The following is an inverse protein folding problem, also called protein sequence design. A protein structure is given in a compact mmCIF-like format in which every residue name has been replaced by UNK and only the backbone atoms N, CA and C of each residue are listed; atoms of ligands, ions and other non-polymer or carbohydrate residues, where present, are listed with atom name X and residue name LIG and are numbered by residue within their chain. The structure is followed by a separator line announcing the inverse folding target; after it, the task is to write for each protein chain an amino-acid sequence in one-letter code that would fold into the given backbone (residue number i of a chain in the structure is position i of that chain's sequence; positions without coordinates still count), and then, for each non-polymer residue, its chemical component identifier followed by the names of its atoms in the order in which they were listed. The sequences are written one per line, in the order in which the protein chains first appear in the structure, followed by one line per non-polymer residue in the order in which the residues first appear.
data_IF_540211443594
#
_entry.id   IF_540211443594
#
_cell.length_a   1.000
_cell.length_b   1.000
_cell.length_c   1.000
_cell.angle_alpha   90.00
_cell.angle_beta   90.00
_cell.angle_gamma   90.00
#
_symmetry.space_group_name_H-M   'P 1'
#
loop_
_entity.id
_entity.type
_entity.pdbx_description
1 polymer ?
#
# COMPACT_ATOMS: atom_id res chain seq x y z
N UNK A 1 53.14 9.80 -17.51
CA UNK A 1 51.69 10.88 -16.14
C UNK A 1 50.92 9.84 -16.33
N UNK A 2 50.16 8.88 -17.03
CA UNK A 2 48.72 8.33 -16.49
C UNK A 2 49.04 6.63 -15.94
N UNK A 3 49.92 6.38 -15.71
CA UNK A 3 49.44 5.53 -15.10
C UNK A 3 49.34 5.44 -13.29
N UNK A 4 49.49 6.37 -13.09
CA UNK A 4 49.56 6.55 -11.52
C UNK A 4 47.97 6.58 -11.90
N UNK A 5 46.95 7.28 -12.22
CA UNK A 5 45.65 7.54 -12.64
C UNK A 5 44.83 5.96 -12.33
N UNK A 6 45.27 5.05 -13.29
CA UNK A 6 44.32 4.28 -13.01
C UNK A 6 44.53 3.07 -12.06
N UNK A 7 45.90 2.68 -11.22
CA UNK A 7 46.31 2.22 -10.35
C UNK A 7 45.28 3.01 -9.56
N UNK A 8 45.57 4.35 -8.61
CA UNK A 8 44.52 5.23 -7.97
C UNK A 8 42.91 4.30 -8.04
N UNK A 9 42.42 4.42 -9.10
CA UNK A 9 40.93 4.55 -9.47
C UNK A 9 41.03 2.80 -8.81
N UNK A 10 41.84 2.01 -9.54
CA UNK A 10 41.41 0.41 -8.87
C UNK A 10 41.64 0.30 -7.44
N UNK A 11 42.68 0.89 -7.02
CA UNK A 11 42.63 0.57 -5.45
C UNK A 11 41.26 1.39 -4.46
N UNK A 12 41.01 2.52 -5.28
CA UNK A 12 39.63 3.12 -4.36
C UNK A 12 38.36 2.18 -4.92
N UNK A 13 38.33 1.51 -6.26
CA UNK A 13 37.27 0.55 -6.47
C UNK A 13 37.72 -0.94 -5.60
N UNK A 14 38.71 -1.44 -5.22
CA UNK A 14 39.06 -2.47 -4.65
C UNK A 14 38.31 -1.84 -3.35
N UNK A 15 39.16 -0.99 -2.50
CA UNK A 15 38.43 -0.66 -1.10
C UNK A 15 37.21 -0.18 -1.01
N UNK A 16 36.61 0.08 -1.65
CA UNK A 16 35.35 0.14 -2.13
C UNK A 16 34.53 -0.93 -2.42
N UNK A 17 34.88 -2.17 -3.05
CA UNK A 17 33.72 -3.11 -3.03
C UNK A 17 34.63 -4.17 -2.07
N UNK A 18 35.25 -3.87 -1.09
CA UNK A 18 35.71 -4.76 0.18
C UNK A 18 34.83 -4.04 1.21
N UNK A 19 34.63 -2.99 1.47
CA UNK A 19 33.47 -2.32 2.12
C UNK A 19 32.37 -2.51 2.24
N UNK A 20 31.29 -2.56 0.93
CA UNK A 20 30.46 -3.05 0.30
C UNK A 20 30.32 -4.84 0.95
N UNK A 21 31.30 -5.51 0.28
CA UNK A 21 30.89 -6.76 0.92
C UNK A 21 30.85 -6.90 2.23
N UNK A 22 31.51 -6.62 3.23
CA UNK A 22 31.86 -6.34 4.66
C UNK A 22 30.36 -5.81 5.33
N UNK A 23 30.15 -4.90 4.49
CA UNK A 23 28.70 -4.70 5.19
C UNK A 23 28.00 -5.74 5.01
N UNK A 24 27.34 -6.16 4.16
CA UNK A 24 26.91 -7.42 3.65
C UNK A 24 26.94 -8.56 4.47
N UNK A 25 28.00 -8.44 5.03
CA UNK A 25 28.12 -9.57 6.02
C UNK A 25 27.99 -9.03 7.15
N UNK A 26 27.97 -7.94 7.72
CA UNK A 26 27.40 -7.43 9.41
C UNK A 26 25.89 -7.27 9.33
N UNK A 27 25.12 -7.17 8.15
CA UNK A 27 23.49 -7.06 8.32
C UNK A 27 23.00 -8.39 8.21
N UNK A 28 23.94 -9.79 7.58
CA UNK A 28 23.00 -10.92 7.78
C UNK A 28 22.92 -12.04 8.84
N UNK A 29 23.85 -10.58 10.38
CA UNK A 29 23.36 -11.23 11.25
C UNK A 29 21.97 -11.29 12.17
N UNK A 30 21.74 -12.33 12.27
CA UNK A 30 20.02 -13.38 12.47
C UNK A 30 19.93 -12.60 13.96
N UNK A 31 19.09 -11.30 13.45
CA UNK A 31 17.91 -10.96 15.10
C UNK A 31 17.34 -12.36 15.49
N UNK A 32 17.26 -13.18 16.69
CA UNK A 32 16.77 -14.48 17.13
C UNK A 32 15.35 -14.32 17.52
N UNK A 33 14.35 -14.72 16.83
CA UNK A 33 13.27 -14.60 17.31
C UNK A 33 12.97 -15.73 19.15
N UNK A 34 12.23 -15.15 19.68
CA UNK A 34 11.48 -15.45 20.77
C UNK A 34 10.32 -15.36 20.88
N UNK A 35 10.08 -16.60 19.87
CA UNK A 35 8.28 -17.30 20.26
C UNK A 35 7.69 -17.38 21.35
N UNK A 36 7.37 -16.82 22.57
CA UNK A 36 6.28 -17.36 23.01
C UNK A 36 4.74 -17.27 23.14
N UNK A 37 4.06 -17.68 22.20
CA UNK A 37 2.36 -17.49 22.83
C UNK A 37 2.19 -19.10 22.05
N UNK A 38 2.41 -20.18 22.91
CA UNK A 38 1.56 -21.26 22.77
C UNK A 38 -0.35 -21.27 22.77
N UNK A 39 -1.09 -20.94 21.64
CA UNK A 39 -2.23 -21.44 21.82
C UNK A 39 -2.42 -23.07 22.50
N UNK A 40 -3.19 -23.23 23.43
CA UNK A 40 -4.09 -24.55 23.41
C UNK A 40 -5.33 -23.87 23.84
N UNK A 41 -6.28 -24.62 23.45
CA UNK A 41 -7.96 -24.27 23.25
C UNK A 41 -8.56 -25.24 24.32
N UNK A 42 -9.40 -24.54 24.56
CA UNK A 42 -10.93 -24.41 24.59
C UNK A 42 -12.00 -23.19 25.63
N UNK A 43 -13.29 -23.14 25.47
CA UNK A 43 -13.74 -22.95 26.38
C UNK A 43 -14.73 -21.39 25.76
N UNK A 44 -15.24 -21.35 24.24
CA UNK A 44 -16.23 -20.37 24.05
C UNK A 44 -16.88 -19.35 24.78
N UNK A 45 -16.67 -18.07 23.58
CA UNK A 45 -18.48 -17.10 23.47
C UNK A 45 -18.16 -16.14 24.41
N UNK A 46 -18.16 -15.18 24.50
CA UNK A 46 -18.41 -14.16 24.45
C UNK A 46 -17.49 -12.92 24.51
N UNK A 47 -16.93 -12.33 23.29
CA UNK A 47 -15.95 -11.28 23.42
C UNK A 47 -16.19 -10.18 21.71
N UNK A 48 -17.35 -10.21 21.23
CA UNK A 48 -17.97 -9.28 20.33
C UNK A 48 -18.28 -8.11 20.32
N UNK A 49 -17.57 -6.92 20.91
CA UNK A 49 -17.71 -5.87 21.04
C UNK A 49 -16.40 -5.42 21.17
N UNK A 50 -15.35 -5.42 21.80
CA UNK A 50 -14.51 -5.24 22.03
C UNK A 50 -13.13 -5.18 21.46
N UNK A 51 -12.58 -5.98 20.39
CA UNK A 51 -11.69 -6.22 19.26
C UNK A 51 -12.08 -5.68 18.07
N UNK A 52 -12.99 -4.63 17.84
CA UNK A 52 -13.35 -4.06 16.59
C UNK A 52 -12.61 -2.98 16.04
N UNK A 53 -12.39 -1.90 17.06
CA UNK A 53 -11.82 -0.59 16.57
C UNK A 53 -10.51 -0.53 16.60
N UNK A 54 -9.80 -1.18 17.32
CA UNK A 54 -7.64 -1.41 16.97
C UNK A 54 -7.97 -2.09 15.38
N UNK A 55 -8.22 -3.02 15.31
CA UNK A 55 -8.64 -3.74 13.56
C UNK A 55 -8.78 -2.87 12.62
N UNK A 56 -9.92 -2.08 12.92
CA UNK A 56 -11.07 -1.55 11.55
C UNK A 56 -9.80 0.32 11.22
N UNK A 57 -9.48 0.40 12.43
CA UNK A 57 -8.18 1.57 12.40
C UNK A 57 -7.28 1.06 11.58
N UNK A 58 -6.63 -0.17 11.87
CA UNK A 58 -5.29 -0.71 10.89
C UNK A 58 -5.70 -0.62 9.36
N UNK A 59 -7.28 -1.21 8.94
CA UNK A 59 -7.53 -1.46 7.61
C UNK A 59 -7.61 -0.15 7.17
N UNK A 60 -8.40 0.76 7.79
CA UNK A 60 -8.50 2.21 7.28
C UNK A 60 -7.31 2.76 6.84
N UNK A 61 -6.50 2.53 7.85
CA UNK A 61 -5.06 3.20 7.60
C UNK A 61 -4.37 2.42 6.76
N UNK A 62 -4.17 1.23 6.19
CA UNK A 62 -3.74 0.81 4.96
C UNK A 62 -4.46 1.04 3.72
N UNK A 63 -5.73 1.38 3.74
CA UNK A 63 -6.10 2.01 2.75
C UNK A 63 -6.10 3.29 2.19
N UNK A 64 -5.24 3.96 3.02
CA UNK A 64 -4.87 5.15 3.20
C UNK A 64 -3.81 5.36 2.56
N UNK A 65 -2.76 4.14 3.23
CA UNK A 65 -1.77 3.77 1.87
C UNK A 65 -2.04 3.81 0.59
N UNK A 66 -2.53 3.03 0.80
CA UNK A 66 -3.14 3.01 -1.67
C UNK A 66 -3.43 3.76 -1.82
N UNK A 67 -4.72 4.40 -1.23
CA UNK A 67 -4.91 5.61 -1.65
C UNK A 67 -3.93 6.80 -2.14
N UNK A 68 -3.26 6.98 -1.25
CA UNK A 68 -1.99 7.77 -1.42
C UNK A 68 -1.02 7.50 -2.62
N UNK A 69 -0.80 6.13 -2.63
CA UNK A 69 0.33 5.33 -3.45
C UNK A 69 -0.62 5.35 -5.12
N UNK A 70 -1.80 5.07 -5.32
CA UNK A 70 -2.18 5.03 -7.01
C UNK A 70 -3.13 6.14 -7.39
N UNK A 71 -3.90 6.89 -6.20
CA UNK A 71 -5.21 7.55 -6.56
C UNK A 71 -4.94 8.96 -6.58
N UNK A 72 -3.91 9.54 -5.65
CA UNK A 72 -3.42 11.28 -5.97
C UNK A 72 -3.57 11.83 -7.04
N UNK A 73 -2.85 10.82 -7.91
CA UNK A 73 -2.78 11.67 -9.68
C UNK A 73 -3.36 12.38 -9.93
N UNK A 74 -4.54 11.78 -9.99
CA UNK A 74 -5.93 12.30 -10.19
C UNK A 74 -7.42 12.85 -9.67
N UNK A 75 -6.61 12.04 -8.51
CA UNK A 75 -8.42 12.55 -7.25
C UNK A 75 -7.77 13.55 -6.20
N UNK A 76 -8.37 13.73 -5.82
CA UNK A 76 -7.76 14.94 -4.68
C UNK A 76 -6.70 14.15 -3.26
N UNK A 77 -6.11 14.56 -2.62
CA UNK A 77 -5.64 13.77 -1.42
C UNK A 77 -6.45 13.94 -0.41
N UNK A 78 -7.72 14.84 -0.40
CA UNK A 78 -9.03 14.40 0.50
C UNK A 78 -9.91 13.84 -0.13
N UNK A 79 -10.15 12.91 -0.15
CA UNK A 79 -11.34 11.78 -0.72
C UNK A 79 -12.82 12.81 -1.45
N UNK A 80 -12.96 13.74 -0.22
CA UNK A 80 -14.65 14.45 -0.15
C UNK A 80 -14.19 15.68 -1.28
N UNK A 81 -13.22 15.96 -1.73
CA UNK A 81 -12.97 16.93 -2.77
C UNK A 81 -12.85 16.49 -4.21
N UNK A 82 -13.20 16.83 -5.18
CA UNK A 82 -12.62 16.80 -6.70
C UNK A 82 -11.32 17.22 -6.82
N UNK A 83 -10.46 16.03 -7.09
CA UNK A 83 -9.15 16.63 -7.62
C UNK A 83 -9.17 17.06 -8.93
N UNK A 84 -7.87 17.08 -10.24
CA UNK A 84 -7.67 18.19 -11.04
C UNK A 84 -8.68 17.23 -12.06
N UNK A 85 -8.56 15.91 -12.12
CA UNK A 85 -9.27 15.12 -13.33
C UNK A 85 -10.46 14.07 -12.83
N UNK A 86 -9.78 13.37 -11.15
CA UNK A 86 -10.68 12.57 -10.50
C UNK A 86 -11.84 13.22 -9.95
N UNK A 87 -13.07 12.59 -9.76
CA UNK A 87 -14.51 13.59 -8.77
C UNK A 87 -13.88 13.20 -7.50
N UNK A 88 -15.01 13.92 -6.52
CA UNK A 88 -14.47 13.13 -5.30
C UNK A 88 -15.43 12.00 -5.18
N UNK A 89 -14.81 10.92 -4.24
CA UNK A 89 -15.02 9.53 -4.15
C UNK A 89 -15.06 9.28 -2.24
N UNK A 90 -15.33 10.40 -1.54
CA UNK A 90 -15.89 9.60 -0.26
C UNK A 90 -17.10 8.90 -0.56
N UNK A 91 -17.37 7.53 0.33
CA UNK A 91 -18.71 7.27 0.56
C UNK A 91 -19.00 6.10 -0.56
N UNK A 92 -18.31 5.82 -1.60
CA UNK A 92 -18.27 5.25 -2.66
C UNK A 92 -18.62 3.58 -2.56
N UNK A 93 -18.97 3.12 -2.44
CA UNK A 93 -19.58 1.48 -2.17
C UNK A 93 -18.55 0.59 -2.92
N UNK A 94 -18.25 -0.39 -1.97
CA UNK A 94 -17.47 -1.48 -2.22
C UNK A 94 -17.60 -1.98 -3.41
N UNK A 95 -18.89 -2.33 -4.21
CA UNK A 95 -19.18 -2.62 -5.60
C UNK A 95 -18.89 -1.80 -6.61
N UNK A 96 -19.01 -0.57 -6.15
CA UNK A 96 -18.31 0.84 -7.01
C UNK A 96 -17.37 0.64 -7.22
N UNK A 97 -16.44 0.79 -6.28
CA UNK A 97 -14.90 0.67 -6.07
C UNK A 97 -14.54 -0.55 -6.94
N UNK A 98 -15.25 -1.86 -6.82
CA UNK A 98 -14.45 -2.91 -6.94
C UNK A 98 -14.93 -2.93 -8.68
N UNK A 99 -15.75 -2.48 -9.33
CA UNK A 99 -16.33 -2.83 -9.92
C UNK A 99 -15.37 -1.40 -11.27
N UNK A 100 -15.22 -0.26 -10.29
CA UNK A 100 -14.42 0.82 -11.46
C UNK A 100 -13.22 0.80 -10.98
N UNK A 101 -12.25 0.19 -10.25
CA UNK A 101 -11.16 0.26 -9.59
C UNK A 101 -10.10 -1.08 -11.10
N UNK A 102 -11.08 -2.49 -10.95
CA UNK A 102 -10.54 -3.08 -11.20
C UNK A 102 -11.04 -3.74 -12.85
N UNK A 103 -11.82 -2.99 -13.32
CA UNK A 103 -12.68 -3.66 -14.36
C UNK A 103 -12.96 -2.00 -15.27
N UNK A 104 -12.89 -0.51 -14.37
CA UNK A 104 -13.23 0.53 -15.24
C UNK A 104 -14.50 0.74 -15.19
N UNK A 105 -15.94 0.33 -15.32
CA UNK A 105 -17.05 0.00 -15.55
C UNK A 105 -18.07 0.09 -14.20
N UNK A 106 -19.22 0.46 -14.09
CA UNK A 106 -19.99 1.30 -13.02
C UNK A 106 -21.02 -0.18 -12.86
N UNK A 107 -21.32 -0.08 -11.54
CA UNK A 107 -22.54 -0.82 -11.18
C UNK A 107 -23.91 -0.68 -11.94
N UNK A 108 -24.88 -1.48 -12.24
CA UNK A 108 -26.02 -1.01 -12.91
C UNK A 108 -27.03 0.09 -12.25
N UNK A 109 -27.27 1.04 -13.43
CA UNK A 109 -28.36 2.35 -13.26
C UNK A 109 -27.40 3.29 -12.11
N UNK A 110 -26.13 2.79 -12.04
CA UNK A 110 -24.71 4.34 -11.72
C UNK A 110 -24.93 5.56 -12.63
N UNK A 111 -25.15 6.31 -12.04
CA UNK A 111 -24.58 7.57 -12.87
C UNK A 111 -23.54 7.96 -12.97
N UNK A 112 -22.27 8.35 -13.26
CA UNK A 112 -21.06 8.59 -13.35
C UNK A 112 -20.86 10.12 -13.13
N UNK A 113 -20.17 10.75 -12.15
CA UNK A 113 -20.47 11.76 -11.81
C UNK A 113 -18.96 12.43 -12.58
N UNK A 114 -18.62 12.23 -13.58
CA UNK A 114 -17.77 12.51 -15.09
C UNK A 114 -18.22 11.81 -15.91
N UNK A 115 -17.75 12.63 -17.49
CA UNK A 115 -18.61 11.86 -18.65
C UNK A 115 -16.77 11.29 -19.35
N UNK A 116 -16.01 11.40 -18.59
CA UNK A 116 -14.59 11.14 -19.12
C UNK A 116 -14.45 9.66 -18.30
N UNK A 117 -13.77 8.96 -19.82
CA UNK A 117 -12.78 7.77 -19.28
C UNK A 117 -11.60 7.68 -19.08
N UNK A 118 -10.94 8.37 -18.42
CA UNK A 118 -9.41 8.82 -18.08
C UNK A 118 -8.74 7.83 -17.08
N UNK A 119 -10.15 7.26 -15.97
CA UNK A 119 -9.56 6.52 -15.43
C UNK A 119 -9.07 4.90 -15.73
N UNK A 120 -8.06 4.72 -15.82
CA UNK A 120 -7.24 3.16 -16.01
C UNK A 120 -7.90 2.43 -15.33
N UNK A 121 -8.31 1.04 -15.44
CA UNK A 121 -8.32 0.28 -14.59
C UNK A 121 -6.83 -0.72 -14.19
N UNK A 122 -6.82 -1.00 -12.69
CA UNK A 122 -6.17 -1.23 -12.06
C UNK A 122 -6.20 -2.40 -11.38
N UNK A 123 -6.36 -3.54 -12.43
CA UNK A 123 -6.54 -4.91 -11.70
C UNK A 123 -5.53 -5.52 -10.68
N UNK A 124 -4.82 -5.33 -10.25
CA UNK A 124 -3.64 -5.61 -9.10
C UNK A 124 -4.47 -4.93 -8.18
N UNK A 125 -4.78 -3.94 -8.12
CA UNK A 125 -5.61 -3.67 -6.60
C UNK A 125 -6.97 -4.45 -6.48
N UNK A 126 -7.35 -5.43 -6.52
CA UNK A 126 -8.31 -6.28 -6.27
C UNK A 126 -8.36 -6.59 -4.65
N UNK A 127 -7.34 -6.95 -4.18
CA UNK A 127 -7.21 -7.07 -2.93
C UNK A 127 -7.18 -6.06 -2.07
N UNK A 128 -6.91 -5.11 -2.42
CA UNK A 128 -6.83 -3.68 -2.05
C UNK A 128 -8.04 -3.20 -1.76
N UNK A 129 -9.50 -3.26 -2.30
CA UNK A 129 -10.45 -2.66 -2.30
C UNK A 129 -10.99 -2.57 -0.75
N UNK A 130 -11.52 -3.98 -0.21
CA UNK A 130 -11.55 -3.69 1.77
C UNK A 130 -11.42 -2.73 1.92
N UNK A 131 -9.80 -2.37 2.20
CA UNK A 131 -8.86 -1.46 2.90
C UNK A 131 -9.15 0.14 1.97
N UNK A 132 -9.25 0.06 1.02
CA UNK A 132 -9.64 1.33 0.33
C UNK A 132 -11.36 1.98 0.91
N UNK A 133 -11.69 0.97 0.65
CA UNK A 133 -13.39 1.00 1.33
C UNK A 133 -13.22 1.66 2.69
N UNK A 134 -12.99 0.91 3.56
CA UNK A 134 -12.73 1.27 4.98
C UNK A 134 -12.18 2.79 5.34
N UNK A 135 -11.52 2.84 4.10
CA UNK A 135 -10.59 4.09 3.99
C UNK A 135 -12.02 5.64 3.56
N UNK A 136 -12.01 5.38 2.51
CA UNK A 136 -12.82 6.44 1.85
C UNK A 136 -14.57 6.03 2.50
N UNK A 137 -14.53 5.56 3.47
CA UNK A 137 -15.83 5.68 4.11
C UNK A 137 -15.75 5.30 6.23
N UNK A 138 -15.55 6.51 6.44
CA UNK A 138 -14.67 6.65 7.79
C UNK A 138 -15.81 6.22 8.94
#
# INVERSE_FOLDING_TARGET
MFYTSVSVLRLFHQVFLAFLLAFVLVFSGCEKSDKNQESSPTAQATEEAAATQPAEAGIAKRGKSLYFANCIACHNTDPAKAGSLGPAISDSSKELLTLKVTQGTYPEGYQPKRTTKLMPPLPNLKAGIPFLHAFLNP
#
